data_IF_149214194900
#
_entry.id   IF_149214194900
#
_cell.length_a   1.000
_cell.length_b   1.000
_cell.length_c   1.000
_cell.angle_alpha   90.00
_cell.angle_beta   90.00
_cell.angle_gamma   90.00
#
_symmetry.space_group_name_H-M   'P 1'
#
loop_
_entity.id
_entity.type
_entity.pdbx_description
1 polymer ?
#
# COMPACT_ATOMS: atom_id res chain seq x y z
N UNK A 1 -28.04 -23.40 36.05
CA UNK A 1 -27.51 -23.36 34.71
C UNK A 1 -26.06 -22.26 34.97
N UNK A 2 -25.23 -22.71 34.70
CA UNK A 2 -23.89 -21.59 35.34
C UNK A 2 -23.73 -21.00 34.00
N UNK A 3 -24.39 -19.80 33.40
CA UNK A 3 -23.60 -18.96 32.34
C UNK A 3 -22.04 -18.58 32.37
N UNK A 4 -21.08 -19.23 32.28
CA UNK A 4 -20.07 -18.46 31.96
C UNK A 4 -19.68 -17.95 30.97
N UNK A 5 -20.41 -16.04 31.03
CA UNK A 5 -19.40 -15.36 30.05
C UNK A 5 -18.41 -15.34 29.65
N UNK A 6 -18.23 -16.47 28.60
CA UNK A 6 -16.66 -15.94 27.96
C UNK A 6 -16.46 -14.46 27.77
N UNK A 7 -15.75 -13.60 28.44
CA UNK A 7 -15.41 -12.29 27.42
C UNK A 7 -14.64 -12.72 26.36
N UNK A 8 -15.23 -11.96 25.23
CA UNK A 8 -14.42 -12.15 24.91
C UNK A 8 -13.11 -11.12 24.62
N UNK A 9 -11.85 -11.39 24.83
CA UNK A 9 -10.63 -10.95 24.64
C UNK A 9 -11.08 -9.63 23.96
N UNK A 10 -11.41 -8.53 23.57
CA UNK A 10 -11.37 -7.36 22.82
C UNK A 10 -9.90 -7.02 23.20
N UNK A 11 -9.40 -7.60 21.75
CA UNK A 11 -8.26 -7.31 21.19
C UNK A 11 -8.40 -6.09 21.36
N UNK A 12 -7.37 -5.10 22.17
CA UNK A 12 -7.42 -3.32 22.44
C UNK A 12 -7.39 -3.07 20.69
N UNK A 13 -8.14 -2.45 19.87
CA UNK A 13 -8.24 -2.32 18.43
C UNK A 13 -6.64 -1.27 18.76
N UNK A 14 -5.56 -1.46 17.96
CA UNK A 14 -4.61 -0.60 17.85
C UNK A 14 -5.08 1.12 17.31
N UNK A 15 -4.56 2.17 18.48
CA UNK A 15 -5.21 3.45 17.82
C UNK A 15 -5.12 3.71 16.18
N UNK A 16 -5.97 3.72 15.74
CA UNK A 16 -6.15 4.50 14.29
C UNK A 16 -5.69 5.58 14.07
N UNK A 17 -5.23 5.87 13.46
CA UNK A 17 -5.40 7.52 12.84
C UNK A 17 -6.06 7.84 11.37
N UNK A 18 -6.95 8.47 11.18
CA UNK A 18 -7.98 8.83 9.91
C UNK A 18 -6.95 10.20 9.62
N UNK A 19 -6.60 10.15 8.19
CA UNK A 19 -6.77 11.54 7.55
C UNK A 19 -7.74 11.73 6.45
N UNK A 20 -7.86 13.09 6.51
CA UNK A 20 -9.45 13.37 5.36
C UNK A 20 -8.25 13.87 3.98
N UNK A 21 -8.74 14.26 3.11
CA UNK A 21 -8.56 14.64 1.68
C UNK A 21 -9.75 15.43 1.14
N UNK A 22 -9.70 16.35 0.59
CA UNK A 22 -10.74 16.94 -0.23
C UNK A 22 -10.30 16.30 -1.57
N UNK A 23 -11.02 16.24 -2.37
CA UNK A 23 -11.42 15.86 -3.84
C UNK A 23 -10.86 17.07 -5.03
N UNK A 24 -10.51 17.14 -5.23
CA UNK A 24 -10.03 18.16 -6.92
C UNK A 24 -10.51 17.28 -8.05
N UNK A 25 -11.55 18.21 -8.64
CA UNK A 25 -11.90 18.10 -9.69
C UNK A 25 -11.26 17.90 -11.07
N UNK A 26 -10.90 16.73 -11.99
CA UNK A 26 -9.83 17.08 -12.73
C UNK A 26 -10.56 17.25 -14.38
N UNK A 27 -9.80 18.57 -14.42
CA UNK A 27 -10.34 19.36 -15.92
C UNK A 27 -10.07 18.57 -16.94
N UNK A 28 -11.41 18.47 -17.50
CA UNK A 28 -11.41 17.72 -18.59
C UNK A 28 -12.59 16.57 -18.55
N UNK A 29 -12.49 15.83 -17.21
CA UNK A 29 -12.68 14.42 -17.01
C UNK A 29 -14.28 14.62 -15.95
N UNK A 30 -15.12 14.37 -16.20
CA UNK A 30 -16.49 14.31 -15.71
C UNK A 30 -16.51 13.54 -15.01
N UNK A 31 -16.26 13.45 -13.53
CA UNK A 31 -16.91 12.70 -12.50
C UNK A 31 -15.48 12.02 -12.06
N UNK A 32 -14.24 12.84 -11.91
CA UNK A 32 -13.19 12.20 -11.80
C UNK A 32 -12.54 12.90 -11.00
N UNK A 33 -12.08 12.49 -9.38
CA UNK A 33 -11.33 13.46 -8.51
C UNK A 33 -10.07 12.95 -8.01
N UNK A 34 -9.27 13.68 -7.87
CA UNK A 34 -8.12 13.35 -7.34
C UNK A 34 -7.90 14.24 -5.91
N UNK A 35 -7.38 12.94 -5.34
CA UNK A 35 -6.83 12.89 -3.88
C UNK A 35 -5.31 13.32 -3.66
N UNK A 36 -4.90 13.99 -2.86
CA UNK A 36 -3.61 14.05 -2.43
C UNK A 36 -2.97 14.21 -0.95
N UNK A 37 -2.52 12.66 -0.38
CA UNK A 37 -2.07 12.31 1.04
C UNK A 37 -1.07 13.34 0.91
N UNK A 38 -0.20 13.72 2.58
CA UNK A 38 0.70 14.12 2.64
C UNK A 38 2.31 13.38 2.88
N UNK A 39 2.20 12.35 2.54
CA UNK A 39 3.24 11.47 2.41
C UNK A 39 2.63 9.58 1.69
N UNK A 40 3.69 8.81 1.71
CA UNK A 40 3.25 7.28 1.34
C UNK A 40 2.95 6.54 2.89
N UNK A 41 1.88 6.60 3.23
CA UNK A 41 0.75 7.05 4.57
C UNK A 41 0.55 4.93 4.51
N UNK A 42 1.15 4.36 5.51
CA UNK A 42 0.40 2.71 5.41
C UNK A 42 -1.07 2.49 5.46
N UNK A 43 -1.99 3.34 4.36
CA UNK A 43 -2.94 3.11 4.54
C UNK A 43 -3.71 1.42 4.26
N UNK A 44 -4.68 1.35 5.32
CA UNK A 44 -5.18 -0.17 5.54
C UNK A 44 -6.78 0.16 5.30
N UNK A 45 -7.22 1.23 5.53
CA UNK A 45 -8.63 1.34 5.01
C UNK A 45 -9.25 2.60 4.24
N UNK A 46 -10.45 2.14 3.73
CA UNK A 46 -10.65 3.50 2.84
C UNK A 46 -12.27 4.14 3.23
N UNK A 47 -12.63 5.28 3.29
CA UNK A 47 -13.87 5.75 2.90
C UNK A 47 -14.41 6.87 2.20
N UNK A 48 -15.04 7.13 1.05
CA UNK A 48 -15.39 8.17 0.55
C UNK A 48 -16.88 8.83 1.15
N UNK A 49 -16.51 9.91 1.51
CA UNK A 49 -17.42 11.20 2.16
C UNK A 49 -18.17 11.95 1.04
N UNK A 50 -19.72 11.56 1.07
CA UNK A 50 -20.32 12.33 -0.39
C UNK A 50 -20.97 13.94 0.59
N UNK A 51 -20.84 15.03 0.08
CA UNK A 51 -20.74 16.30 1.06
C UNK A 51 -22.47 16.52 0.51
N UNK A 52 -23.17 15.90 -0.02
CA UNK A 52 -24.37 16.42 -0.53
C UNK A 52 -25.42 14.97 -0.34
N UNK A 53 -26.65 15.36 0.14
CA UNK A 53 -27.73 14.59 0.46
C UNK A 53 -28.39 13.69 -0.81
N UNK A 54 -28.74 12.83 -0.50
CA UNK A 54 -29.70 11.80 -1.41
C UNK A 54 -28.70 11.67 -2.85
N UNK A 55 -27.24 11.05 -2.26
CA UNK A 55 -25.82 10.91 -3.59
C UNK A 55 -26.13 9.47 -3.39
N UNK A 56 -25.55 9.08 -4.51
CA UNK A 56 -25.60 7.67 -4.46
C UNK A 56 -24.43 7.51 -5.50
N UNK A 57 -23.21 6.98 -5.89
CA UNK A 57 -23.10 6.37 -7.00
C UNK A 57 -21.87 4.75 -6.73
N UNK A 58 -21.81 4.81 -7.87
CA UNK A 58 -20.63 3.30 -8.41
C UNK A 58 -19.25 4.03 -8.51
N UNK A 59 -18.51 4.10 -7.75
CA UNK A 59 -16.75 4.39 -7.84
C UNK A 59 -15.68 3.55 -8.06
N UNK A 60 -14.73 3.70 -8.74
CA UNK A 60 -13.66 3.54 -9.24
C UNK A 60 -12.43 3.65 -8.29
N UNK A 61 -12.02 3.39 -7.18
CA UNK A 61 -10.62 4.12 -6.85
C UNK A 61 -9.51 3.67 -6.82
N UNK A 62 -8.27 4.26 -7.72
CA UNK A 62 -7.24 4.42 -8.31
C UNK A 62 -5.88 4.79 -7.17
N UNK A 63 -5.09 4.18 -7.64
CA UNK A 63 -3.71 5.03 -6.74
C UNK A 63 -2.23 5.18 -8.05
N UNK A 64 -1.60 5.54 -7.57
CA UNK A 64 -0.48 6.49 -7.77
C UNK A 64 0.73 6.71 -7.49
N UNK A 65 1.64 6.64 -7.68
CA UNK A 65 2.91 7.07 -7.09
C UNK A 65 3.16 8.61 -7.46
N UNK A 66 2.91 8.85 -8.94
CA UNK A 66 2.54 10.31 -9.13
C UNK A 66 1.47 11.46 -9.73
N UNK A 67 1.77 12.29 -9.51
CA UNK A 67 0.25 12.61 -9.96
C UNK A 67 -0.01 12.70 -11.45
N UNK A 68 0.23 12.50 -12.36
CA UNK A 68 0.24 11.95 -13.43
C UNK A 68 0.12 10.64 -14.02
N UNK A 69 0.09 9.44 -13.49
CA UNK A 69 0.31 8.57 -12.94
C UNK A 69 1.45 7.76 -13.24
N UNK A 70 1.52 6.27 -13.55
CA UNK A 70 0.22 5.47 -13.95
C UNK A 70 -0.62 5.46 -13.28
N UNK A 71 -1.79 5.06 -12.74
CA UNK A 71 -3.12 4.44 -12.16
C UNK A 71 -3.38 3.44 -12.22
N UNK A 72 -3.12 2.71 -11.09
CA UNK A 72 -3.83 1.40 -10.73
C UNK A 72 -4.81 1.06 -9.69
N UNK A 73 -6.23 0.45 -10.42
CA UNK A 73 -7.38 0.70 -9.48
C UNK A 73 -7.23 -0.33 -8.46
N UNK A 74 -7.70 -0.02 -7.20
CA UNK A 74 -7.35 -0.69 -5.98
C UNK A 74 -8.58 -1.27 -5.54
N UNK A 75 -10.12 -0.53 -6.17
CA UNK A 75 -11.12 -1.00 -5.48
C UNK A 75 -12.66 -0.64 -6.18
N UNK A 76 -13.67 -1.08 -6.46
CA UNK A 76 -14.80 -0.30 -6.98
C UNK A 76 -15.89 -0.58 -5.86
N UNK A 77 -16.68 -0.03 -5.56
CA UNK A 77 -17.72 0.30 -4.42
C UNK A 77 -19.00 1.56 -4.90
N UNK A 78 -20.10 0.96 -4.47
CA UNK A 78 -20.55 1.86 -4.06
C UNK A 78 -21.22 3.05 -2.98
N UNK A 79 -20.87 3.85 -3.43
CA UNK A 79 -20.81 5.31 -2.56
C UNK A 79 -22.07 6.16 -2.28
N UNK A 80 -22.54 6.19 -0.64
CA UNK A 80 -23.82 7.18 -0.90
C UNK A 80 -24.10 7.44 0.35
N UNK A 81 -24.79 8.59 0.04
CA UNK A 81 -25.24 9.56 1.42
C UNK A 81 -27.21 9.65 1.19
N UNK A 82 -27.60 8.83 1.85
CA UNK A 82 -29.09 8.46 1.86
C UNK A 82 -29.95 9.57 3.18
N UNK A 83 -30.54 10.24 2.98
CA UNK A 83 -31.99 10.91 3.81
C UNK A 83 -32.70 9.41 3.79
N UNK A 84 -33.02 8.62 5.06
CA UNK A 84 -34.42 8.13 5.34
C UNK A 84 -35.51 8.38 6.26
N UNK A 85 -36.15 7.94 6.38
CA UNK A 85 -37.40 8.14 7.39
C UNK A 85 -36.97 8.04 8.93
N UNK A 86 -35.91 6.64 8.94
CA UNK A 86 -35.11 6.74 9.95
C UNK A 86 -34.01 7.68 10.68
N UNK A 87 -33.72 8.33 9.55
CA UNK A 87 -32.41 9.38 9.94
C UNK A 87 -31.69 9.53 8.77
N UNK A 88 -30.13 9.67 8.92
CA UNK A 88 -29.12 9.78 7.48
C UNK A 88 -28.30 8.21 7.17
N UNK A 89 -28.02 7.61 6.49
CA UNK A 89 -27.22 6.40 6.18
C UNK A 89 -26.09 6.94 5.29
N UNK A 90 -24.64 6.50 5.89
CA UNK A 90 -23.41 7.44 5.13
C UNK A 90 -22.96 5.42 4.93
N UNK A 91 -22.05 5.42 3.94
CA UNK A 91 -20.88 4.42 3.59
C UNK A 91 -20.03 4.84 4.91
N UNK A 92 -19.65 3.40 5.09
CA UNK A 92 -18.81 2.90 6.36
C UNK A 92 -17.10 2.70 5.29
N UNK A 93 -15.85 3.11 6.41
CA UNK A 93 -14.81 2.49 5.81
C UNK A 93 -14.65 0.96 5.78
N UNK A 94 -13.94 1.30 4.32
CA UNK A 94 -13.78 -0.25 3.79
C UNK A 94 -11.71 -0.36 3.87
N UNK A 95 -12.03 -1.78 4.46
CA UNK A 95 -10.60 -2.48 4.53
C UNK A 95 -10.14 -3.01 3.19
N UNK A 96 -8.62 -2.47 3.15
CA UNK A 96 -8.07 -2.78 1.67
C UNK A 96 -6.45 -3.47 2.47
N UNK A 97 -5.48 -3.65 1.56
CA UNK A 97 -4.56 -4.79 1.71
C UNK A 97 -4.19 -3.01 2.08
N UNK A 98 -2.70 -3.18 2.37
CA UNK A 98 -1.37 -2.14 2.62
C UNK A 98 -1.13 -1.44 1.14
N UNK A 99 -1.73 -0.01 1.56
CA UNK A 99 -1.57 0.90 0.28
C UNK A 99 -0.79 1.99 0.86
N UNK A 100 1.16 2.25 0.17
CA UNK A 100 1.15 3.69 0.43
C UNK A 100 2.13 3.99 -0.51
N UNK A 101 0.85 4.88 -1.24
CA UNK A 101 0.56 5.54 -2.28
C UNK A 101 -0.24 7.26 -2.14
N UNK A 102 0.73 8.08 -2.17
CA UNK A 102 0.19 9.18 -2.06
C UNK A 102 -0.84 9.70 -3.35
N UNK A 103 -0.91 9.23 -4.30
CA UNK A 103 -1.64 10.16 -5.39
C UNK A 103 -3.00 9.28 -5.13
N UNK A 104 -4.03 9.36 -4.96
CA UNK A 104 -5.30 8.93 -5.28
C UNK A 104 -6.62 9.57 -6.28
N UNK A 105 -7.37 8.30 -7.36
CA UNK A 105 -8.29 8.78 -7.85
C UNK A 105 -9.26 8.07 -7.71
N UNK A 106 -10.71 8.95 -8.09
CA UNK A 106 -11.85 8.41 -7.34
C UNK A 106 -12.82 8.53 -9.11
N UNK A 107 -12.52 7.52 -9.86
CA UNK A 107 -13.89 7.36 -11.06
C UNK A 107 -15.22 7.26 -10.89
N UNK A 108 -16.31 7.97 -11.15
CA UNK A 108 -17.61 7.49 -10.96
C UNK A 108 -17.55 6.90 -12.36
N UNK A 109 -18.41 5.59 -12.05
CA UNK A 109 -18.93 4.97 -13.44
C UNK A 109 -20.25 5.17 -14.08
N UNK A 110 -20.47 6.01 -14.62
CA UNK A 110 -21.13 6.13 -15.48
C UNK A 110 -22.43 5.28 -16.12
N UNK A 111 -23.49 5.28 -16.41
CA UNK A 111 -24.52 6.10 -15.84
C UNK A 111 -24.75 6.15 -14.57
N UNK A 112 -24.22 5.25 -13.78
CA UNK A 112 -24.23 4.77 -12.33
C UNK A 112 -24.68 5.52 -11.01
N UNK A 113 -25.00 6.92 -11.46
CA UNK A 113 -25.26 7.59 -9.91
C UNK A 113 -25.43 9.03 -10.48
N UNK A 114 -25.70 9.74 -9.22
CA UNK A 114 -26.42 11.29 -9.10
C UNK A 114 -25.23 11.66 -7.86
N UNK A 115 -24.55 12.20 -8.51
CA UNK A 115 -22.80 12.66 -7.65
C UNK A 115 -23.43 14.29 -7.20
N UNK A 116 -23.62 15.07 -6.49
CA UNK A 116 -23.60 16.50 -6.31
C UNK A 116 -22.45 17.64 -6.60
N UNK A 117 -22.84 18.64 -6.58
CA UNK A 117 -21.87 19.39 -7.60
C UNK A 117 -20.85 20.05 -6.48
N UNK A 118 -20.87 19.15 -5.22
CA UNK A 118 -19.77 19.13 -4.17
C UNK A 118 -18.88 18.16 -4.77
N UNK A 119 -17.51 18.71 -4.46
CA UNK A 119 -16.88 17.18 -4.51
C UNK A 119 -16.39 16.49 -3.18
N UNK A 120 -16.69 15.26 -3.40
CA UNK A 120 -16.27 14.33 -2.35
C UNK A 120 -14.73 14.21 -1.81
N UNK A 121 -14.87 14.01 -0.52
CA UNK A 121 -13.79 13.71 0.49
C UNK A 121 -13.24 12.47 0.78
N UNK A 122 -12.15 11.96 0.30
CA UNK A 122 -11.49 10.59 0.70
C UNK A 122 -11.12 10.38 2.46
N UNK A 123 -11.07 10.05 2.97
CA UNK A 123 -11.33 9.63 4.51
C UNK A 123 -9.86 8.13 4.10
N UNK A 124 -8.95 7.86 4.64
CA UNK A 124 -7.92 7.15 4.98
C UNK A 124 -7.50 6.78 6.30
N UNK A 125 -7.46 5.21 6.79
CA UNK A 125 -7.31 5.02 7.94
C UNK A 125 -6.30 4.03 7.85
N UNK A 126 -4.94 4.08 8.86
CA UNK A 126 -4.36 3.21 9.36
C UNK A 126 -3.63 2.96 10.22
N UNK A 127 -3.07 2.05 11.19
CA UNK A 127 -2.43 1.64 12.34
C UNK A 127 -0.78 2.78 12.04
N UNK A 128 -0.91 3.01 13.11
CA UNK A 128 1.09 4.08 12.92
C UNK A 128 1.65 3.29 13.84
N UNK A 129 2.86 3.17 13.19
CA UNK A 129 4.34 1.97 13.88
C UNK A 129 4.60 2.87 15.19
N UNK A 130 4.34 2.55 16.17
CA UNK A 130 5.13 2.45 17.23
C UNK A 130 6.82 2.31 17.62
N UNK A 131 7.50 3.17 17.16
CA UNK A 131 9.10 2.70 17.54
C UNK A 131 9.31 2.95 18.84
N UNK A 132 9.83 2.01 19.77
CA UNK A 132 10.33 2.43 20.95
C UNK A 132 12.28 1.56 21.36
N UNK A 133 13.08 2.65 21.23
CA UNK A 133 14.67 2.74 21.42
C UNK A 133 14.90 2.64 23.03
N UNK A 134 16.05 1.99 23.35
CA UNK A 134 16.95 2.53 24.34
C UNK A 134 17.89 3.51 24.47
N UNK A 135 17.67 4.60 25.02
CA UNK A 135 18.27 5.76 24.84
C UNK A 135 19.56 5.69 25.67
N UNK A 136 20.57 4.85 24.75
CA UNK A 136 22.20 4.66 25.58
C UNK A 136 23.45 5.46 24.97
N UNK A 137 23.92 6.38 25.38
CA UNK A 137 24.70 7.06 24.94
C UNK A 137 24.67 8.93 25.58
N UNK A 138 25.28 9.74 24.82
CA UNK A 138 25.00 11.16 25.21
C UNK A 138 24.02 11.79 24.09
N UNK A 139 22.96 12.35 25.00
CA UNK A 139 22.13 13.10 23.51
C UNK A 139 22.59 14.17 22.76
N UNK A 140 22.18 14.98 21.90
CA UNK A 140 20.78 14.39 21.42
C UNK A 140 20.60 13.30 20.70
N UNK A 141 19.34 12.37 20.71
CA UNK A 141 19.41 11.30 20.16
C UNK A 141 18.20 11.80 18.61
N UNK A 142 18.57 10.95 17.49
CA UNK A 142 18.27 11.50 16.53
C UNK A 142 17.18 10.36 15.47
N UNK A 143 16.69 10.36 14.90
CA UNK A 143 15.36 9.48 14.30
C UNK A 143 15.60 9.70 13.34
N UNK A 144 16.01 8.85 12.25
CA UNK A 144 16.16 9.05 10.76
C UNK A 144 15.48 8.40 10.19
N UNK A 145 14.30 8.57 9.60
CA UNK A 145 13.56 7.36 8.65
C UNK A 145 13.11 7.63 7.07
N UNK A 146 12.88 7.03 6.29
CA UNK A 146 12.36 7.08 4.75
C UNK A 146 13.17 6.71 3.55
N UNK A 147 14.76 6.00 4.57
CA UNK A 147 15.80 5.90 3.29
C UNK A 147 15.38 4.34 2.53
N UNK A 148 15.63 4.50 1.52
CA UNK A 148 15.37 3.27 0.51
C UNK A 148 16.37 2.50 0.83
N UNK A 149 17.74 2.66 1.26
CA UNK A 149 18.62 2.18 1.14
C UNK A 149 19.36 1.28 2.37
N UNK A 150 18.69 1.10 3.25
CA UNK A 150 18.47 0.87 4.71
C UNK A 150 17.88 -0.36 4.96
N UNK A 151 18.84 -1.26 4.91
CA UNK A 151 18.20 -3.19 5.38
C UNK A 151 17.10 -3.09 6.51
N UNK A 152 16.41 -3.37 6.55
CA UNK A 152 14.94 -3.29 7.72
C UNK A 152 16.38 -4.41 8.63
N UNK A 153 16.26 -3.59 9.77
CA UNK A 153 16.59 -4.60 11.29
C UNK A 153 15.20 -4.43 12.15
N UNK A 154 14.63 -5.38 11.45
CA UNK A 154 13.47 -5.83 12.27
C UNK A 154 14.00 -6.90 13.58
N UNK A 155 13.97 -6.07 14.89
CA UNK A 155 14.24 -7.19 15.91
C UNK A 155 12.96 -6.65 16.44
N UNK A 156 12.18 -8.15 16.97
CA UNK A 156 11.16 -7.73 17.49
C UNK A 156 11.24 -7.22 19.38
N UNK A 157 10.57 -6.25 19.74
CA UNK A 157 10.82 -6.21 21.33
C UNK A 157 11.10 -6.93 21.96
N UNK A 158 10.51 -7.71 22.27
CA UNK A 158 10.26 -9.08 22.64
C UNK A 158 11.61 -10.12 23.13
N UNK A 159 12.37 -9.75 21.78
CA UNK A 159 13.70 -10.84 21.45
C UNK A 159 14.67 -9.70 22.23
N UNK A 160 14.53 -8.66 22.04
CA UNK A 160 15.58 -7.66 22.93
C UNK A 160 15.19 -7.36 24.41
N UNK A 161 13.97 -7.47 25.00
CA UNK A 161 13.85 -7.60 26.13
C UNK A 161 12.59 -8.63 26.92
N UNK A 162 13.39 -9.56 27.06
CA UNK A 162 12.55 -10.70 27.69
C UNK A 162 11.50 -9.86 29.20
N UNK A 163 10.24 -10.31 29.02
CA UNK A 163 9.06 -9.54 29.70
C UNK A 163 8.50 -8.80 29.62
N UNK A 164 8.71 -7.79 28.73
CA UNK A 164 8.46 -6.49 28.16
C UNK A 164 7.09 -6.40 27.61
N UNK A 165 6.17 -6.81 29.23
CA UNK A 165 4.75 -6.62 28.64
C UNK A 165 4.21 -5.61 29.78
N UNK A 166 3.89 -4.25 29.27
CA UNK A 166 2.82 -3.52 29.09
C UNK A 166 3.07 -2.63 30.85
N UNK A 167 4.26 -2.81 31.37
CA UNK A 167 4.14 -2.23 32.70
C UNK A 167 5.50 -1.36 32.39
N UNK A 168 6.52 -1.17 31.56
CA UNK A 168 7.44 0.08 31.71
C UNK A 168 7.21 1.27 31.54
N UNK A 169 7.18 2.29 32.49
CA UNK A 169 6.60 3.67 31.88
C UNK A 169 7.63 4.33 30.53
N UNK A 170 6.70 4.35 29.49
CA UNK A 170 7.39 4.93 28.42
C UNK A 170 7.02 5.78 28.77
N UNK A 171 8.12 6.95 28.23
CA UNK A 171 8.60 8.22 28.42
C UNK A 171 7.92 8.65 27.01
N UNK A 172 6.93 9.37 26.52
CA UNK A 172 6.59 10.26 25.39
C UNK A 172 7.71 11.11 24.90
N UNK A 173 8.04 10.94 23.73
CA UNK A 173 9.20 11.80 23.74
C UNK A 173 8.69 12.63 22.84
N UNK A 174 8.23 13.67 22.89
CA UNK A 174 7.83 14.98 21.39
C UNK A 174 9.06 15.13 20.55
N UNK A 175 9.16 14.87 19.05
CA UNK A 175 10.18 15.28 18.03
C UNK A 175 10.49 15.98 18.04
N UNK A 176 11.57 17.13 17.87
CA UNK A 176 12.27 18.51 17.70
C UNK A 176 11.59 18.06 15.94
N UNK A 177 11.48 19.56 15.37
CA UNK A 177 10.78 19.94 13.67
C UNK A 177 11.92 18.76 12.86
N UNK A 178 11.17 18.07 11.69
CA UNK A 178 12.16 17.62 10.82
C UNK A 178 13.38 18.18 10.03
N UNK A 179 14.17 17.67 10.27
CA UNK A 179 15.11 17.83 9.38
C UNK A 179 15.68 17.06 7.82
N UNK A 180 15.66 17.31 6.85
CA UNK A 180 15.90 17.26 6.01
C UNK A 180 17.88 16.40 5.40
N UNK A 181 17.91 14.94 6.10
CA UNK A 181 19.30 14.56 6.21
C UNK A 181 20.05 14.56 4.90
N UNK A 182 19.22 14.34 3.59
CA UNK A 182 19.86 13.55 2.33
C UNK A 182 19.02 13.73 1.20
N UNK A 183 18.11 14.55 1.05
CA UNK A 183 17.24 14.91 0.53
C UNK A 183 16.27 14.14 -0.36
N UNK A 184 15.20 14.53 -1.41
CA UNK A 184 14.46 13.42 -2.02
C UNK A 184 15.20 12.23 -2.76
N UNK A 185 16.06 12.31 -3.22
CA UNK A 185 16.75 11.20 -3.61
C UNK A 185 17.30 9.50 -3.33
N UNK A 186 17.57 9.96 -1.83
CA UNK A 186 17.03 8.60 -0.41
C UNK A 186 16.20 8.04 -0.33
N UNK A 187 14.97 8.77 -0.88
CA UNK A 187 13.53 7.96 -0.98
C UNK A 187 13.19 6.85 -1.53
N UNK A 188 13.99 7.18 -2.89
CA UNK A 188 13.74 5.80 -3.78
C UNK A 188 15.08 4.82 -4.01
N UNK A 189 14.27 3.49 -3.86
CA UNK A 189 15.35 2.83 -4.37
C UNK A 189 16.36 2.62 -5.51
N UNK A 190 17.92 2.94 -5.74
CA UNK A 190 18.73 2.45 -7.23
C UNK A 190 18.17 1.36 -7.35
N UNK A 191 17.76 1.50 -8.69
CA UNK A 191 17.62 0.53 -9.64
C UNK A 191 18.51 -0.81 -9.03
N UNK A 192 17.81 -2.08 -8.94
CA UNK A 192 18.73 -3.35 -8.67
C UNK A 192 19.91 -3.73 -9.43
N UNK A 193 21.30 -3.61 -9.24
CA UNK A 193 22.05 -3.70 -10.10
C UNK A 193 21.92 -5.03 -11.10
N UNK A 194 22.07 -4.92 -12.53
CA UNK A 194 21.65 -6.19 -13.09
C UNK A 194 22.71 -7.38 -12.71
N UNK A 195 21.84 -8.59 -12.17
CA UNK A 195 22.45 -9.58 -12.07
C UNK A 195 22.92 -10.29 -12.87
N UNK A 196 24.30 -10.11 -13.57
CA UNK A 196 25.55 -10.60 -14.28
C UNK A 196 25.32 -12.39 -14.40
N UNK A 197 25.53 -12.32 -12.92
CA UNK A 197 25.71 -13.78 -12.78
C UNK A 197 24.57 -14.90 -13.43
N UNK A 198 23.45 -14.29 -13.11
CA UNK A 198 22.27 -15.11 -13.03
C UNK A 198 22.15 -15.19 -14.94
N UNK A 199 22.22 -13.92 -15.40
CA UNK A 199 22.62 -13.81 -16.82
C UNK A 199 23.55 -15.49 -17.77
N UNK A 200 24.69 -15.14 -16.77
CA UNK A 200 25.80 -15.86 -17.41
C UNK A 200 25.06 -17.67 -16.78
N UNK A 201 24.55 -17.68 -15.92
CA UNK A 201 23.76 -18.95 -15.77
C UNK A 201 22.66 -19.46 -16.79
N UNK A 202 21.90 -18.15 -17.33
CA UNK A 202 21.21 -18.84 -18.10
C UNK A 202 22.16 -19.02 -19.40
N UNK A 203 23.25 -17.87 -19.70
CA UNK A 203 23.52 -18.27 -21.26
C UNK A 203 24.06 -19.76 -20.99
N UNK A 204 24.66 -20.48 -20.15
CA UNK A 204 25.76 -21.70 -19.99
C UNK A 204 24.64 -22.75 -19.76
N UNK A 205 23.18 -22.81 -19.35
CA UNK A 205 22.10 -23.66 -19.80
C UNK A 205 21.72 -23.74 -20.99
N UNK A 206 21.58 -22.50 -21.80
CA UNK A 206 20.49 -22.69 -23.35
C UNK A 206 21.86 -23.21 -23.98
N UNK A 207 23.39 -23.32 -23.87
CA UNK A 207 24.55 -23.58 -24.94
C UNK A 207 24.16 -25.00 -24.44
N UNK A 208 23.78 -25.56 -23.19
CA UNK A 208 23.63 -27.00 -22.90
C UNK A 208 22.32 -27.75 -23.72
N UNK A 209 21.56 -26.76 -23.60
CA UNK A 209 20.31 -27.48 -24.20
C UNK A 209 20.59 -27.47 -25.91
N UNK A 210 21.05 -26.54 -26.43
CA UNK A 210 21.55 -26.22 -27.92
C UNK A 210 22.20 -27.63 -28.04
N UNK A 211 23.13 -27.55 -26.79
CA UNK A 211 24.13 -29.29 -27.91
C UNK A 211 23.48 -30.09 -27.71
N UNK A 212 22.84 -30.48 -26.97
CA UNK A 212 21.52 -31.58 -26.39
C UNK A 212 20.60 -31.40 -27.94
N UNK A 213 19.67 -30.61 -27.99
CA UNK A 213 19.85 -30.67 -29.12
C UNK A 213 20.12 -30.75 -30.76
N UNK A 214 21.17 -30.11 -30.69
CA UNK A 214 22.08 -30.47 -31.85
C UNK A 214 22.19 -32.08 -32.18
N UNK A 215 22.56 -32.57 -30.67
CA UNK A 215 23.08 -34.01 -30.82
C UNK A 215 21.67 -35.06 -31.30
N UNK A 216 20.59 -34.91 -30.62
CA UNK A 216 19.42 -35.60 -31.36
C UNK A 216 18.74 -35.28 -32.51
N UNK A 217 18.97 -34.05 -32.68
CA UNK A 217 18.43 -33.89 -34.56
C UNK A 217 19.56 -34.40 -35.20
N UNK A 218 20.80 -34.51 -35.27
CA UNK A 218 22.11 -34.81 -35.88
C UNK A 218 21.46 -36.29 -35.87
N UNK A 219 20.95 -36.98 -34.92
CA UNK A 219 20.93 -39.06 -34.63
C UNK A 219 19.48 -38.94 -35.38
N UNK A 220 18.73 -38.02 -35.27
CA UNK A 220 17.38 -37.91 -36.26
C UNK A 220 17.73 -38.18 -37.34
N UNK A 221 18.48 -37.35 -38.28
CA UNK A 221 19.21 -37.35 -39.60
C UNK A 221 20.24 -38.27 -40.03
N UNK A 222 20.52 -39.17 -39.62
CA UNK A 222 20.93 -40.30 -39.45
C UNK A 222 20.71 -41.31 -39.81
N UNK A 223 19.24 -41.41 -38.95
CA UNK A 223 18.29 -42.81 -39.02
C UNK A 223 17.54 -42.64 -39.99
N UNK A 224 17.20 -41.59 -40.38
CA UNK A 224 16.06 -41.42 -41.88
C UNK A 224 17.26 -42.02 -42.90
N UNK A 225 17.34 -43.31 -43.53
CA UNK A 225 17.60 -43.92 -45.11
C UNK A 225 16.62 -42.86 -46.09
N UNK A 226 17.34 -42.67 -47.05
CA UNK A 226 16.49 -42.80 -48.27
C UNK A 226 15.66 -43.26 -48.52
N UNK A 227 14.18 -43.57 -48.75
CA UNK A 227 13.58 -44.52 -49.32
C UNK A 227 14.01 -44.74 -50.75
N UNK A 228 14.73 -46.32 -51.04
CA UNK A 228 14.91 -46.12 -52.42
C UNK A 228 13.35 -46.60 -53.28
N UNK A 229 13.41 -45.87 -54.01
CA UNK A 229 12.42 -45.95 -55.71
C UNK A 229 12.52 -47.45 -56.10
#
# INVERSE_FOLDING_TARGET
IRLQARAARTQLAQPRELYVADGLAVPGAAGEFDFRLPGNLPVDQFNVALPELNSVARVTLSVSEANAGPWRPIATTSVYRLASGTGETRNTARSVGLIQRPYWRMRVEQPAGVLGKLAPRLQVGWVPHELVFIARGEPPFRLAYGSATVESAEVRLADIVPGLGREIPLAVVIADPEEVLGGPARLVAAAKPFDWRSALLWISLVLGVLLLGWMAFRLMRDMNPPADD
#
